data_IF_568702244439
#
_entry.id   IF_568702244439
#
_cell.length_a   1.000
_cell.length_b   1.000
_cell.length_c   1.000
_cell.angle_alpha   90.00
_cell.angle_beta   90.00
_cell.angle_gamma   90.00
#
_symmetry.space_group_name_H-M   'P 1'
#
loop_
_entity.id
_entity.type
_entity.pdbx_description
1 polymer ?
#
# COMPACT_ATOMS: atom_id res chain seq x y z
N UNK A 1 70.09 -56.82 -43.36
CA UNK A 1 70.48 -55.72 -42.55
C UNK A 1 69.70 -54.70 -42.38
N UNK A 2 68.95 -54.30 -40.91
CA UNK A 2 68.46 -53.34 -40.26
C UNK A 2 67.20 -52.65 -40.80
N UNK A 3 66.04 -53.10 -39.56
CA UNK A 3 65.14 -52.49 -39.54
C UNK A 3 64.98 -51.11 -39.64
N UNK A 4 63.72 -50.25 -40.08
CA UNK A 4 63.37 -48.99 -40.37
C UNK A 4 61.53 -48.82 -39.25
N UNK A 5 61.67 -48.49 -38.04
CA UNK A 5 60.36 -48.66 -37.04
C UNK A 5 59.84 -47.60 -37.91
N UNK A 6 57.88 -47.78 -38.15
CA UNK A 6 57.47 -46.71 -38.34
C UNK A 6 56.18 -46.06 -36.77
N UNK A 7 56.51 -44.99 -36.49
CA UNK A 7 55.61 -44.32 -35.50
C UNK A 7 54.64 -44.13 -35.63
N UNK A 8 53.40 -44.67 -35.31
CA UNK A 8 52.00 -43.95 -34.94
C UNK A 8 51.86 -42.68 -34.44
N UNK A 9 51.66 -41.80 -35.13
CA UNK A 9 51.44 -40.30 -34.30
C UNK A 9 49.79 -40.65 -34.45
N UNK A 10 49.33 -40.77 -32.65
CA UNK A 10 48.11 -40.63 -32.49
C UNK A 10 47.60 -39.22 -32.23
N UNK A 11 46.97 -38.61 -32.90
CA UNK A 11 45.95 -36.87 -32.55
C UNK A 11 45.63 -37.24 -32.00
N UNK A 12 45.45 -36.68 -30.29
CA UNK A 12 44.69 -36.98 -29.62
C UNK A 12 43.66 -35.32 -29.90
N UNK A 13 42.09 -35.57 -29.85
CA UNK A 13 41.28 -34.33 -30.18
C UNK A 13 40.85 -33.96 -28.61
N UNK A 14 41.37 -32.88 -27.97
CA UNK A 14 40.78 -32.15 -26.65
C UNK A 14 39.85 -31.83 -27.35
N UNK A 15 38.78 -32.33 -26.68
CA UNK A 15 37.39 -31.63 -26.69
C UNK A 15 37.13 -30.33 -25.46
N UNK A 16 37.42 -29.15 -25.60
CA UNK A 16 37.10 -28.46 -24.41
C UNK A 16 36.14 -28.36 -24.45
N UNK A 17 35.23 -28.40 -23.30
CA UNK A 17 33.79 -28.12 -22.88
C UNK A 17 34.03 -26.86 -21.74
N UNK A 18 33.36 -25.78 -22.55
CA UNK A 18 33.19 -24.67 -22.13
C UNK A 18 31.73 -24.61 -21.31
N UNK A 19 32.36 -24.51 -20.00
CA UNK A 19 31.14 -24.61 -18.59
C UNK A 19 30.88 -23.38 -18.55
N UNK A 20 29.66 -22.76 -19.20
CA UNK A 20 28.73 -21.80 -18.98
C UNK A 20 28.60 -21.73 -17.93
N UNK A 21 29.37 -21.17 -16.79
CA UNK A 21 29.01 -20.61 -15.27
C UNK A 21 27.88 -19.66 -15.44
N UNK A 22 26.68 -20.11 -15.58
CA UNK A 22 25.98 -19.28 -15.13
C UNK A 22 26.14 -18.81 -13.12
N UNK A 23 26.39 -17.48 -13.53
CA UNK A 23 26.60 -17.05 -12.28
C UNK A 23 25.18 -16.46 -12.13
N UNK A 24 25.10 -16.22 -10.43
CA UNK A 24 23.80 -15.90 -9.61
C UNK A 24 23.51 -14.39 -10.48
N UNK A 25 22.15 -14.45 -10.83
CA UNK A 25 20.87 -13.56 -11.36
C UNK A 25 21.29 -12.52 -10.16
N UNK A 26 21.33 -11.47 -9.98
CA UNK A 26 21.40 -10.39 -8.93
C UNK A 26 19.56 -10.72 -9.26
N UNK A 27 19.07 -11.29 -7.75
CA UNK A 27 17.89 -11.06 -7.33
C UNK A 27 18.00 -9.37 -6.99
N UNK A 28 16.86 -8.84 -7.89
CA UNK A 28 16.41 -7.74 -7.37
C UNK A 28 16.32 -7.56 -6.06
N UNK A 29 17.42 -6.77 -5.52
CA UNK A 29 16.72 -5.98 -4.07
C UNK A 29 15.29 -5.74 -3.83
N UNK A 30 14.21 -5.94 -3.45
CA UNK A 30 12.94 -5.64 -3.16
C UNK A 30 13.30 -5.05 -1.79
N UNK A 31 12.79 -3.81 -2.33
CA UNK A 31 13.06 -3.35 -0.73
C UNK A 31 12.19 -3.39 0.32
N UNK A 32 12.76 -3.23 1.64
CA UNK A 32 12.40 -3.70 3.09
C UNK A 32 10.71 -3.25 3.06
N UNK A 33 9.67 -4.58 3.19
CA UNK A 33 8.20 -4.75 3.33
C UNK A 33 7.72 -3.08 4.16
N UNK A 34 6.79 -2.44 3.93
CA UNK A 34 6.24 -1.49 4.38
C UNK A 34 5.15 -1.78 5.19
N UNK A 35 4.96 -2.61 4.93
CA UNK A 35 3.42 -3.56 5.57
C UNK A 35 2.92 -4.94 5.56
N UNK A 36 2.15 -5.10 5.97
CA UNK A 36 1.64 -6.97 5.10
C UNK A 36 -0.06 -6.97 5.30
N UNK A 37 -0.71 -7.54 4.53
CA UNK A 37 -1.52 -7.80 4.39
C UNK A 37 -1.94 -8.98 5.25
N UNK A 38 -2.84 -8.93 5.68
CA UNK A 38 -3.00 -10.03 7.15
C UNK A 38 -4.52 -11.06 7.31
N UNK A 39 -5.28 -10.01 6.33
CA UNK A 39 -6.93 -10.64 6.23
C UNK A 39 -7.57 -10.36 4.80
N UNK A 40 -8.70 -10.85 4.05
CA UNK A 40 -8.90 -11.00 3.05
C UNK A 40 -10.72 -11.35 3.21
N UNK A 41 -11.39 -11.04 3.32
CA UNK A 41 -13.03 -11.39 3.02
C UNK A 41 -13.28 -11.29 1.74
N UNK A 42 -13.58 -12.26 0.75
CA UNK A 42 -13.59 -12.43 -0.55
C UNK A 42 -11.88 -12.23 -1.39
N UNK A 43 -11.50 -11.46 -1.92
CA UNK A 43 -10.26 -11.50 -2.79
C UNK A 43 -9.81 -10.01 -2.37
N UNK A 44 -8.29 -9.44 -1.79
CA UNK A 44 -7.66 -9.06 -2.11
C UNK A 44 -6.17 -9.24 -3.00
N UNK A 45 -6.34 -7.94 -4.20
CA UNK A 45 -5.00 -8.05 -5.35
C UNK A 45 -4.27 -7.48 -5.08
N UNK A 46 -2.78 -7.77 -4.62
CA UNK A 46 -1.79 -6.74 -4.82
C UNK A 46 -0.81 -6.61 -6.03
N UNK A 47 -1.23 -5.46 -6.75
CA UNK A 47 -0.60 -5.18 -7.95
C UNK A 47 0.95 -5.02 -7.68
N UNK A 48 2.25 -5.52 -7.86
CA UNK A 48 3.77 -5.30 -7.43
C UNK A 48 3.83 -3.92 -8.85
N UNK A 49 5.14 -3.25 -8.62
CA UNK A 49 5.61 -2.31 -9.66
C UNK A 49 5.97 -2.86 -11.12
N UNK A 50 6.27 -4.16 -10.80
CA UNK A 50 7.15 -4.76 -11.97
C UNK A 50 5.63 -5.66 -12.44
N UNK A 51 4.02 -5.47 -12.17
CA UNK A 51 3.49 -5.66 -12.66
C UNK A 51 2.68 -7.16 -11.84
N UNK A 52 3.46 -7.70 -11.48
CA UNK A 52 2.81 -9.06 -10.58
C UNK A 52 1.60 -8.86 -9.76
N UNK A 53 0.63 -9.66 -10.19
CA UNK A 53 0.02 -10.00 -9.03
C UNK A 53 -0.28 -10.68 -8.05
N UNK A 54 -0.52 -10.64 -6.89
CA UNK A 54 -0.51 -11.31 -6.13
C UNK A 54 -1.71 -11.12 -4.90
N UNK A 55 -2.56 -12.24 -4.85
CA UNK A 55 -4.11 -12.78 -4.15
C UNK A 55 -3.65 -13.17 -2.89
N UNK A 56 -4.42 -12.17 -2.19
CA UNK A 56 -4.55 -12.74 -0.47
C UNK A 56 -6.21 -13.39 -0.34
N UNK A 57 -6.76 -14.67 -0.33
CA UNK A 57 -7.92 -15.10 0.14
C UNK A 57 -7.99 -15.47 1.75
N UNK A 58 -8.57 -15.44 2.83
CA UNK A 58 -8.61 -15.36 4.23
C UNK A 58 -7.56 -14.71 4.79
N UNK A 59 -7.06 -15.47 6.03
CA UNK A 59 -5.82 -15.05 6.77
C UNK A 59 -4.82 -15.77 6.29
N UNK A 60 -3.31 -14.56 5.89
CA UNK A 60 -2.50 -14.75 5.42
C UNK A 60 -1.13 -13.62 6.03
N UNK A 61 -0.33 -13.79 5.54
CA UNK A 61 0.57 -13.17 5.46
C UNK A 61 1.47 -12.65 4.09
N UNK A 62 0.16 -11.31 3.50
CA UNK A 62 1.48 -11.28 2.16
C UNK A 62 2.01 -9.82 2.91
N UNK A 63 3.57 -9.78 2.42
CA UNK A 63 4.48 -8.36 2.59
C UNK A 63 3.98 -7.92 1.50
N UNK A 64 3.76 -6.10 1.86
CA UNK A 64 3.72 -5.24 0.94
C UNK A 64 4.66 -3.99 0.74
N UNK A 65 5.21 -3.74 -0.04
CA UNK A 65 6.07 -2.78 -0.46
C UNK A 65 5.48 -1.63 -0.89
N UNK A 66 6.81 -0.38 -1.02
CA UNK A 66 6.45 0.96 -1.86
C UNK A 66 5.83 0.39 -3.09
N UNK A 67 5.05 1.63 -3.55
CA UNK A 67 4.71 1.31 -4.76
C UNK A 67 3.44 0.75 -5.53
N UNK A 68 2.93 -0.89 -4.04
CA UNK A 68 2.39 -0.66 -4.17
C UNK A 68 0.80 -0.53 -4.34
N UNK A 69 0.21 -1.65 -5.41
CA UNK A 69 -1.61 -0.81 -5.48
C UNK A 69 -2.18 -2.14 -5.06
N UNK A 70 -2.74 -1.71 -3.98
CA UNK A 70 -4.21 -2.81 -3.57
C UNK A 70 -4.91 -2.63 -4.47
N UNK A 71 -6.09 -3.78 -4.70
CA UNK A 71 -7.42 -3.61 -4.87
C UNK A 71 -7.98 -4.65 -4.43
N UNK A 72 -9.48 -4.28 -4.16
CA UNK A 72 -10.39 -5.14 -3.28
C UNK A 72 -11.40 -5.16 -4.75
N UNK A 73 -12.27 -6.74 -4.80
CA UNK A 73 -12.75 -6.93 -5.74
C UNK A 73 -14.40 -6.26 -5.07
N UNK A 74 -15.80 -6.71 -5.74
CA UNK A 74 -16.93 -6.59 -5.00
C UNK A 74 -17.05 -7.39 -4.12
N UNK A 75 -18.28 -7.07 -2.76
CA UNK A 75 -18.01 -7.98 -1.76
C UNK A 75 -16.65 -8.49 -0.92
N UNK A 76 -15.82 -8.17 -1.36
CA UNK A 76 -14.33 -8.43 -0.87
C UNK A 76 -13.76 -6.43 0.20
N UNK A 77 -13.32 -7.56 1.34
CA UNK A 77 -12.38 -6.49 2.73
C UNK A 77 -11.46 -7.16 2.67
N UNK A 78 -10.64 -6.27 3.01
CA UNK A 78 -9.07 -6.42 3.48
C UNK A 78 -8.45 -5.63 4.58
N UNK A 79 -7.52 -6.39 5.69
CA UNK A 79 -6.96 -5.45 6.70
C UNK A 79 -5.54 -5.96 6.11
N UNK A 80 -5.20 -4.83 6.14
CA UNK A 80 -3.62 -4.28 5.69
C UNK A 80 -2.86 -3.73 7.51
N UNK A 81 -1.46 -4.35 8.20
CA UNK A 81 -0.90 -3.47 8.52
C UNK A 81 0.18 -2.88 8.70
N UNK A 82 0.32 -1.41 8.23
CA UNK A 82 1.95 -0.96 7.62
C UNK A 82 2.34 -0.56 9.32
N UNK A 83 3.83 -0.58 8.76
CA UNK A 83 4.44 -0.03 9.85
C UNK A 83 4.80 0.60 10.00
N UNK A 84 4.85 1.67 11.25
CA UNK A 84 5.55 0.33 12.47
C UNK A 84 4.13 -0.54 13.04
N UNK A 85 3.16 0.16 12.96
CA UNK A 85 1.77 -0.73 13.48
C UNK A 85 0.75 0.47 12.79
N UNK A 86 0.48 0.88 12.15
CA UNK A 86 -0.68 0.91 11.18
C UNK A 86 -1.71 0.43 10.80
N UNK A 87 -2.62 -0.11 11.26
CA UNK A 87 -3.82 -0.88 10.74
C UNK A 87 -4.33 -0.16 9.96
N UNK A 88 -4.84 -0.75 8.89
CA UNK A 88 -5.48 0.09 7.54
C UNK A 88 -6.72 -0.97 7.09
N UNK A 89 -8.05 -0.86 7.22
CA UNK A 89 -8.62 -1.60 6.71
C UNK A 89 -9.09 -1.30 5.15
N UNK A 90 -9.55 -2.12 3.91
CA UNK A 90 -9.86 -1.76 2.35
C UNK A 90 -11.69 -1.93 2.78
N UNK A 91 -12.25 -1.41 2.04
CA UNK A 91 -13.73 -1.65 1.83
C UNK A 91 -13.97 -1.88 0.17
N UNK A 92 -14.80 -3.11 -0.51
CA UNK A 92 -15.02 -3.29 -1.30
C UNK A 92 -14.57 -2.39 -2.54
N UNK A 93 -14.58 -2.44 -3.78
CA UNK A 93 -14.30 -1.94 -4.69
C UNK A 93 -13.03 -0.82 -4.54
N UNK A 94 -12.25 -1.08 -3.93
CA UNK A 94 -11.18 0.18 -3.01
C UNK A 94 -10.26 0.09 -4.30
N UNK A 95 -9.25 0.75 -4.59
CA UNK A 95 -7.98 1.17 -5.24
C UNK A 95 -7.28 1.67 -4.41
N UNK A 96 -6.01 1.58 -4.02
CA UNK A 96 -5.24 1.66 -3.00
C UNK A 96 -3.30 1.76 -2.90
N UNK A 97 -3.08 2.81 -3.70
CA UNK A 97 -1.45 2.78 -3.55
C UNK A 97 -0.69 3.35 -2.69
N UNK A 98 0.52 2.17 -1.48
CA UNK A 98 0.97 2.44 -0.65
C UNK A 98 2.48 3.38 -1.23
N UNK A 99 2.62 4.80 -0.78
CA UNK A 99 3.59 5.45 -0.74
C UNK A 99 4.20 6.06 0.15
N UNK A 100 5.50 6.88 0.50
CA UNK A 100 6.30 7.17 1.19
C UNK A 100 6.54 8.75 0.49
N UNK A 101 6.66 9.78 1.68
CA UNK A 101 7.72 10.80 1.28
C UNK A 101 8.57 11.17 2.70
N UNK A 102 9.72 11.81 2.13
CA UNK A 102 10.78 11.87 3.18
C UNK A 102 10.25 13.59 3.41
N UNK A 103 9.95 13.60 5.00
CA UNK A 103 10.21 15.14 5.15
C UNK A 103 10.92 15.37 6.50
N UNK A 104 11.65 16.58 6.40
CA UNK A 104 12.58 16.97 7.15
C UNK A 104 12.03 17.19 8.84
N UNK A 105 10.67 17.98 8.94
CA UNK A 105 9.86 18.46 9.53
C UNK A 105 8.87 17.39 10.76
N UNK A 106 9.27 16.21 10.16
CA UNK A 106 8.74 15.00 11.02
C UNK A 106 9.65 13.78 11.42
N UNK A 107 9.72 14.07 13.04
CA UNK A 107 11.16 13.45 14.00
C UNK A 107 11.07 11.66 13.50
N UNK A 108 11.79 11.39 13.84
CA UNK A 108 12.63 10.16 13.60
C UNK A 108 13.46 10.11 12.29
N UNK A 109 12.61 8.93 11.06
CA UNK A 109 13.45 8.96 9.96
C UNK A 109 12.95 9.85 9.13
N UNK A 110 11.93 10.52 9.08
CA UNK A 110 11.51 11.99 8.27
C UNK A 110 10.50 11.36 7.89
N UNK A 111 9.75 10.48 7.45
CA UNK A 111 8.95 9.30 6.72
C UNK A 111 7.63 9.62 6.83
N UNK A 112 6.91 10.30 6.00
CA UNK A 112 5.46 10.39 5.93
C UNK A 112 5.05 8.94 5.10
N UNK A 113 3.92 8.45 5.58
CA UNK A 113 3.59 7.25 5.18
C UNK A 113 2.05 7.77 3.91
N UNK A 114 1.79 7.07 2.54
CA UNK A 114 0.58 8.32 1.95
C UNK A 114 0.37 7.04 1.40
N UNK A 115 -1.09 7.11 1.55
CA UNK A 115 -2.07 6.22 0.94
C UNK A 115 -2.72 7.13 -0.20
N UNK A 116 -2.87 6.63 -1.33
CA UNK A 116 -3.32 6.82 -2.58
C UNK A 116 -4.43 6.42 -3.05
N UNK A 117 -5.70 6.89 -2.55
CA UNK A 117 -7.36 6.16 -2.53
C UNK A 117 -7.37 7.28 -3.52
N UNK A 118 -7.79 6.08 -4.72
CA UNK A 118 -8.50 6.69 -6.34
C UNK A 118 -9.82 6.49 -6.16
N UNK A 119 -9.87 5.47 -5.39
CA UNK A 119 -11.76 5.05 -5.48
C UNK A 119 -12.04 4.00 -4.69
N UNK A 120 -13.41 3.91 -3.83
CA UNK A 120 -13.60 3.15 -2.95
C UNK A 120 -13.85 3.42 -1.59
N UNK A 121 -13.15 3.40 -0.46
CA UNK A 121 -13.35 3.61 1.11
C UNK A 121 -12.12 2.99 2.23
N UNK A 122 -11.82 3.48 2.12
CA UNK A 122 -10.34 2.58 3.66
C UNK A 122 -11.07 3.77 5.07
N UNK A 123 -10.59 2.44 5.97
CA UNK A 123 -10.23 3.20 7.27
C UNK A 123 -8.90 2.97 7.73
N UNK A 124 -8.63 3.92 8.31
CA UNK A 124 -7.58 3.71 9.26
C UNK A 124 -7.08 4.47 10.29
N UNK A 125 -5.85 3.84 11.26
CA UNK A 125 -6.23 4.23 12.80
C UNK A 125 -4.10 4.61 12.91
N UNK A 126 -4.44 5.84 12.88
CA UNK A 126 -2.67 6.58 12.84
C UNK A 126 -2.74 6.69 14.00
N UNK A 127 -1.88 5.96 15.11
CA UNK A 127 -0.95 6.17 15.95
C UNK A 127 -0.56 7.35 16.79
N UNK A 128 -0.12 7.42 18.32
CA UNK A 128 0.50 8.36 19.01
C UNK A 128 1.91 8.06 18.23
N UNK A 129 2.74 9.33 17.86
CA UNK A 129 4.05 9.36 17.67
C UNK A 129 4.28 10.45 16.51
N UNK A 130 5.54 9.72 16.25
CA UNK A 130 6.22 11.17 15.01
C UNK A 130 5.53 10.91 13.78
N UNK A 131 4.73 9.91 13.55
CA UNK A 131 4.49 9.39 12.41
C UNK A 131 2.63 9.92 11.63
N UNK A 132 3.00 10.68 10.93
CA UNK A 132 2.00 11.25 10.33
C UNK A 132 1.43 10.45 8.90
N UNK A 133 -0.34 10.24 9.04
CA UNK A 133 -0.23 9.30 7.86
C UNK A 133 -1.15 10.27 7.31
N UNK A 134 -1.02 10.21 5.94
CA UNK A 134 -1.48 11.22 4.80
C UNK A 134 -2.56 10.03 4.11
N UNK A 135 -3.80 10.47 3.59
CA UNK A 135 -4.67 9.40 2.80
C UNK A 135 -5.15 10.82 1.48
N UNK A 136 -4.17 10.49 -0.02
CA UNK A 136 -4.46 11.51 -0.94
C UNK A 136 -5.73 10.80 -1.87
N UNK A 137 -6.63 11.63 -2.19
CA UNK A 137 -7.68 11.13 -2.60
C UNK A 137 -8.03 11.81 -4.35
N UNK A 138 -8.20 12.02 -5.22
CA UNK A 138 -8.44 13.20 -6.51
C UNK A 138 -9.07 14.28 -6.21
N UNK A 139 -9.84 14.90 -5.06
CA UNK A 139 -9.43 16.04 -4.44
C UNK A 139 -9.66 16.58 -3.32
N UNK A 140 -8.82 15.89 -2.64
CA UNK A 140 -8.46 15.94 -1.32
C UNK A 140 -6.92 15.26 -0.35
N UNK A 141 -6.67 16.19 0.35
CA UNK A 141 -5.48 14.92 1.42
C UNK A 141 -6.24 15.04 2.87
N UNK A 142 -6.50 13.98 3.43
CA UNK A 142 -6.58 13.22 4.49
C UNK A 142 -5.11 13.61 5.57
N UNK A 143 -4.95 14.15 6.29
CA UNK A 143 -3.33 14.04 7.00
C UNK A 143 -4.17 14.03 8.86
N UNK A 144 -3.62 12.28 8.89
CA UNK A 144 -4.25 12.04 10.87
C UNK A 144 -3.33 11.98 11.32
N UNK A 145 -2.61 12.51 12.45
CA UNK A 145 -1.90 11.89 13.53
C UNK A 145 -2.80 11.54 14.55
N UNK A 146 -2.08 10.47 15.55
CA UNK A 146 -3.42 9.96 16.70
C UNK A 146 -5.08 10.12 16.71
N UNK A 147 -5.16 9.50 15.46
CA UNK A 147 -6.64 10.02 14.84
C UNK A 147 -7.25 8.53 14.81
N UNK A 148 -8.56 7.93 14.46
CA UNK A 148 -9.36 7.37 13.38
C UNK A 148 -9.86 7.52 12.75
N UNK A 149 -10.05 7.68 11.46
CA UNK A 149 -10.63 8.47 10.32
C UNK A 149 -11.07 6.52 9.43
N UNK A 150 -12.14 7.26 8.57
CA UNK A 150 -12.79 6.66 7.24
C UNK A 150 -13.17 7.66 6.14
N UNK A 151 -11.94 7.05 5.53
CA UNK A 151 -12.35 8.09 4.11
C UNK A 151 -12.78 7.63 3.12
N UNK A 152 -14.20 7.92 2.49
CA UNK A 152 -14.70 7.29 1.22
C UNK A 152 -14.34 8.48 0.14
N UNK A 153 -14.39 7.65 -1.12
CA UNK A 153 -14.02 8.14 -2.34
C UNK A 153 -15.47 7.70 -3.48
N UNK A 154 -16.46 8.43 -3.81
CA UNK A 154 -17.24 8.50 -4.35
C UNK A 154 -16.89 8.37 -5.97
N UNK A 155 -18.09 7.79 -6.82
CA UNK A 155 -17.63 7.92 -8.37
C UNK A 155 -18.07 8.71 -9.10
N UNK A 156 -18.11 10.19 -8.29
CA UNK A 156 -17.95 11.69 -8.84
C UNK A 156 -16.59 12.01 -8.75
N UNK A 157 -15.86 10.97 -7.55
CA UNK A 157 -14.39 11.58 -7.00
C UNK A 157 -14.57 12.47 -5.64
N UNK A 158 -15.63 12.93 -5.54
CA UNK A 158 -15.84 13.57 -4.09
C UNK A 158 -15.24 12.62 -3.39
N UNK A 159 -14.54 13.70 -2.26
CA UNK A 159 -13.84 12.88 -1.09
C UNK A 159 -15.07 13.10 0.03
N UNK A 160 -15.82 11.59 1.25
CA UNK A 160 -15.99 11.67 2.40
C UNK A 160 -15.03 11.71 3.36
N UNK A 161 -14.59 12.66 4.16
CA UNK A 161 -13.22 12.22 5.60
C UNK A 161 -14.64 12.09 6.58
N UNK A 162 -14.41 11.55 7.27
CA UNK A 162 -15.45 11.01 8.82
C UNK A 162 -14.16 10.88 9.75
N UNK A 163 -13.98 11.66 10.60
CA UNK A 163 -13.67 11.05 12.26
C UNK A 163 -13.81 10.26 13.48
N UNK A 164 -13.18 8.93 13.45
CA UNK A 164 -14.04 8.04 14.72
C UNK A 164 -13.22 8.73 16.05
N UNK A 165 -11.85 9.20 16.20
CA UNK A 165 -11.64 9.76 17.47
C UNK A 165 -10.16 10.43 17.21
N UNK A 166 -9.97 11.38 17.70
CA UNK A 166 -8.83 12.63 17.66
C UNK A 166 -9.18 13.47 16.73
N UNK A 167 -8.68 14.05 15.74
CA UNK A 167 -8.65 15.16 15.31
C UNK A 167 -7.76 14.85 13.64
N UNK A 168 -8.31 15.14 12.25
CA UNK A 168 -7.77 15.11 10.89
C UNK A 168 -7.71 16.40 10.37
N UNK A 169 -6.77 17.05 9.74
CA UNK A 169 -6.73 17.53 8.87
C UNK A 169 -7.47 17.19 7.61
N UNK A 170 -8.34 17.98 6.69
CA UNK A 170 -8.61 17.46 5.30
C UNK A 170 -8.71 18.99 4.52
N UNK A 171 -7.59 18.75 3.69
CA UNK A 171 -7.13 19.51 2.55
C UNK A 171 -7.80 19.68 1.26
N UNK A 172 -7.98 20.21 0.86
CA UNK A 172 -8.70 20.66 -0.87
C UNK A 172 -8.12 22.17 -1.66
N UNK A 173 -7.42 21.70 -2.85
CA UNK A 173 -6.52 22.70 -3.64
C UNK A 173 -7.18 24.10 -3.27
N UNK A 174 -8.49 24.25 -2.73
CA UNK A 174 -9.04 25.47 -2.54
C UNK A 174 -9.80 25.92 -1.48
N UNK A 175 -9.40 24.85 0.02
CA UNK A 175 -9.30 24.90 1.45
C UNK A 175 -9.05 23.89 2.05
N UNK A 176 -8.62 24.27 3.25
CA UNK A 176 -8.72 23.19 4.44
C UNK A 176 -9.38 23.40 5.26
N UNK A 177 -10.08 22.11 6.59
CA UNK A 177 -11.13 21.97 7.56
C UNK A 177 -10.24 21.48 8.69
N UNK A 178 -10.56 21.47 9.65
CA UNK A 178 -10.19 20.53 11.22
C UNK A 178 -11.16 19.96 11.27
N UNK A 179 -11.37 18.30 11.16
CA UNK A 179 -12.58 17.21 11.17
C UNK A 179 -11.95 16.95 12.33
N UNK A 180 -13.27 16.90 13.37
CA UNK A 180 -13.22 16.53 14.62
C UNK A 180 -13.58 14.78 15.17
N UNK A 181 -13.87 14.69 15.77
CA UNK A 181 -14.32 12.93 16.45
C UNK A 181 -16.33 13.00 16.29
N UNK A 182 -16.33 12.28 15.58
CA UNK A 182 -18.44 12.37 15.39
C UNK A 182 -18.54 13.42 14.46
N UNK A 183 -17.76 13.83 13.39
CA UNK A 183 -18.25 14.52 12.44
C UNK A 183 -17.35 14.14 11.30
N UNK A 184 -18.48 14.82 9.92
CA UNK A 184 -17.84 14.57 8.52
C UNK A 184 -17.61 15.58 8.07
N UNK A 185 -16.75 15.60 6.66
CA UNK A 185 -16.23 16.72 5.97
C UNK A 185 -16.10 16.05 4.42
N UNK A 186 -16.67 16.99 2.87
CA UNK A 186 -16.35 16.60 1.71
C UNK A 186 -15.75 17.46 1.25
N UNK A 187 -14.53 16.82 0.28
CA UNK A 187 -13.89 17.55 -0.29
C UNK A 187 -14.49 16.89 -1.89
N UNK A 188 -14.84 18.05 -2.65
CA UNK A 188 -15.40 18.33 -3.88
C UNK A 188 -13.72 18.95 -4.96
N UNK A 189 -13.77 18.60 -6.49
CA UNK A 189 -12.67 18.86 -7.47
C UNK A 189 -13.57 20.21 -7.47
N UNK A 190 -12.30 21.34 -7.50
CA UNK A 190 -12.74 22.54 -7.79
C UNK A 190 -13.54 23.26 -6.51
N UNK A 191 -13.84 22.49 -5.27
CA UNK A 191 -13.84 23.59 -4.17
C UNK A 191 -13.17 23.06 -3.37
N UNK A 192 -13.65 23.98 -2.21
CA UNK A 192 -13.02 23.75 -0.69
C UNK A 192 -14.00 22.50 0.07
N UNK A 193 -13.03 22.33 1.11
CA UNK A 193 -14.03 21.49 2.03
C UNK A 193 -15.10 21.72 2.61
N UNK A 194 -16.38 21.03 2.69
CA UNK A 194 -17.51 21.55 3.33
C UNK A 194 -16.81 21.82 5.26
N UNK A 195 -17.82 22.71 6.07
CA UNK A 195 -18.20 22.60 7.06
C UNK A 195 -18.21 21.84 7.90
N UNK A 196 -17.47 20.77 8.71
CA UNK A 196 -17.89 19.76 9.29
C UNK A 196 -19.29 19.66 10.08
N UNK A 197 -19.37 18.16 9.37
CA UNK A 197 -21.25 18.24 10.00
C UNK A 197 -21.22 16.97 10.80
N UNK A 198 -22.04 16.99 12.01
CA UNK A 198 -21.94 15.96 12.81
C UNK A 198 -22.49 14.51 11.75
N UNK A 199 -22.13 13.48 12.59
CA UNK A 199 -21.66 12.33 11.48
C UNK A 199 -21.80 11.03 12.18
N UNK A 200 -22.77 10.22 11.93
CA UNK A 200 -22.85 8.56 12.74
C UNK A 200 -21.17 7.61 12.12
N UNK A 201 -20.33 8.54 12.98
CA UNK A 201 -19.29 7.57 12.73
C UNK A 201 -19.07 5.98 13.08
N UNK A 202 -19.93 5.60 13.92
CA UNK A 202 -19.84 3.96 13.85
C UNK A 202 -20.96 3.36 12.54
N UNK A 203 -21.70 3.99 11.89
CA UNK A 203 -21.87 3.41 10.50
C UNK A 203 -21.49 3.52 9.49
N UNK A 204 -20.18 4.62 9.85
CA UNK A 204 -19.18 5.02 8.52
C UNK A 204 -18.34 3.79 8.57
N UNK A 205 -17.72 3.39 9.08
CA UNK A 205 -16.74 2.55 9.59
C UNK A 205 -17.10 1.25 10.31
N UNK A 206 -18.63 0.68 10.24
CA UNK A 206 -19.11 -0.40 10.50
C UNK A 206 -18.74 -2.04 9.96
N UNK A 207 -18.46 -1.58 8.62
CA UNK A 207 -17.94 -2.68 7.99
C UNK A 207 -16.67 -3.63 8.04
N UNK A 208 -15.70 -2.26 8.52
CA UNK A 208 -14.57 -2.86 8.81
C UNK A 208 -14.38 -4.24 9.89
N UNK A 209 -15.46 -4.50 10.68
CA UNK A 209 -15.57 -5.71 11.74
C UNK A 209 -15.73 -6.90 11.19
N UNK A 210 -15.65 -7.26 9.37
CA UNK A 210 -15.88 -8.30 8.92
C UNK A 210 -14.14 -9.20 8.53
N UNK A 211 -13.12 -7.69 8.73
CA UNK A 211 -12.17 -8.08 8.87
C UNK A 211 -10.84 -8.12 9.90
N UNK A 212 -11.91 -7.20 10.95
CA UNK A 212 -11.17 -6.98 12.25
C UNK A 212 -11.21 -8.54 12.95
N UNK A 213 -11.45 -9.37 12.84
CA UNK A 213 -11.85 -10.65 14.01
C UNK A 213 -10.37 -11.84 12.97
#
# INVERSE_FOLDING_TARGET
>A
MRAARGGLIVAGVLAAALAVAGGPRPACAQGQPVGTAQNAVGTLVVVRTDGIEHRLQGKGSLPLFEGDVLRTEAASQALILLRPSTPVALNEKTSLKILSRWDKSVGGNGTIRILRLSRGEVWARAGSGERQLEVETPASVASARDAEIDLKVADDGQSTLTVMQGTADFATPFGQCSVRVGTASIGARGAGCTAPQPANAAAAAGWKQAVSQ
#
